data_IF_790637570875
#
_entry.id   IF_790637570875
#
_cell.length_a   1.000
_cell.length_b   1.000
_cell.length_c   1.000
_cell.angle_alpha   90.00
_cell.angle_beta   90.00
_cell.angle_gamma   90.00
#
_symmetry.space_group_name_H-M   'P 1'
#
loop_
_entity.id
_entity.type
_entity.pdbx_description
1 polymer ?
#
# COMPACT_ATOMS: atom_id res chain seq x y z
N UNK A 1 30.26 -24.74 -14.81
CA UNK A 1 29.94 -24.25 -16.74
C UNK A 1 29.20 -22.88 -16.61
N UNK A 2 29.81 -21.89 -16.97
CA UNK A 2 29.18 -20.49 -17.19
C UNK A 2 28.06 -20.31 -18.04
N UNK A 3 27.16 -19.88 -17.26
CA UNK A 3 25.86 -19.09 -18.13
C UNK A 3 25.93 -18.14 -18.60
N UNK A 4 26.53 -17.78 -19.85
CA UNK A 4 26.07 -16.49 -20.92
C UNK A 4 24.93 -16.11 -20.58
N UNK A 5 24.77 -14.70 -19.59
CA UNK A 5 23.74 -14.22 -19.99
C UNK A 5 23.88 -13.14 -21.52
N UNK A 6 22.44 -14.03 -22.23
CA UNK A 6 22.43 -12.96 -23.62
C UNK A 6 21.78 -12.19 -23.08
N UNK A 7 22.35 -10.92 -23.87
CA UNK A 7 21.72 -9.99 -23.40
C UNK A 7 20.09 -9.50 -24.51
N UNK A 8 19.06 -9.48 -23.33
CA UNK A 8 17.94 -9.16 -24.03
C UNK A 8 17.44 -8.61 -24.91
N UNK A 9 17.96 -7.63 -25.83
CA UNK A 9 18.05 -6.61 -27.07
C UNK A 9 18.07 -8.15 -28.39
N UNK A 10 18.38 -9.01 -27.98
CA UNK A 10 18.78 -10.24 -28.89
C UNK A 10 17.46 -11.41 -29.23
N UNK A 11 16.69 -11.10 -28.33
CA UNK A 11 15.19 -11.88 -28.00
C UNK A 11 14.39 -11.36 -28.72
N UNK A 12 14.03 -9.75 -28.66
CA UNK A 12 13.59 -8.84 -29.50
C UNK A 12 13.36 -8.87 -30.67
N UNK A 13 14.93 -8.71 -31.26
CA UNK A 13 15.58 -8.65 -32.43
C UNK A 13 14.78 -9.85 -33.03
N UNK A 14 15.09 -11.28 -32.66
CA UNK A 14 14.74 -12.35 -33.09
C UNK A 14 12.70 -12.73 -33.05
N UNK A 15 12.06 -12.12 -32.55
CA UNK A 15 10.62 -12.06 -32.40
C UNK A 15 9.74 -10.89 -33.40
N UNK A 16 11.17 -10.00 -33.69
CA UNK A 16 10.64 -8.82 -34.63
C UNK A 16 10.65 -9.76 -36.51
N UNK A 17 12.42 -10.22 -36.57
CA UNK A 17 12.77 -11.03 -37.74
C UNK A 17 11.54 -12.05 -37.91
N UNK A 18 11.09 -13.53 -36.64
CA UNK A 18 9.79 -13.76 -36.96
C UNK A 18 8.83 -13.21 -37.42
N UNK A 19 8.30 -12.06 -36.45
CA UNK A 19 6.92 -11.69 -37.14
C UNK A 19 7.31 -11.01 -39.09
N UNK A 20 8.13 -10.42 -38.96
CA UNK A 20 8.59 -9.65 -40.38
C UNK A 20 8.82 -10.95 -41.55
N UNK A 21 9.39 -12.17 -41.46
CA UNK A 21 8.96 -13.14 -41.79
C UNK A 21 7.62 -13.87 -42.13
N UNK A 22 6.83 -13.63 -40.79
CA UNK A 22 5.11 -13.98 -41.23
C UNK A 22 4.68 -13.32 -42.08
N UNK A 23 4.66 -11.90 -42.09
CA UNK A 23 4.16 -10.58 -43.06
C UNK A 23 4.34 -11.03 -44.01
N UNK A 24 5.33 -11.36 -44.51
CA UNK A 24 6.00 -11.50 -46.49
C UNK A 24 5.66 -12.31 -47.12
N UNK A 25 4.51 -13.75 -46.46
CA UNK A 25 4.09 -15.02 -46.93
C UNK A 25 2.93 -14.55 -46.93
N UNK A 26 1.94 -14.27 -48.06
CA UNK A 26 0.68 -14.19 -48.46
C UNK A 26 -0.31 -13.62 -47.79
N UNK A 27 -0.94 -13.16 -48.25
CA UNK A 27 -2.36 -12.52 -48.21
C UNK A 27 -2.44 -11.52 -47.43
N UNK A 28 -2.51 -10.32 -48.10
CA UNK A 28 -3.44 -8.79 -48.31
C UNK A 28 -4.41 -8.18 -46.96
N UNK A 29 -4.31 -8.92 -45.41
CA UNK A 29 -4.75 -8.07 -44.47
C UNK A 29 -3.78 -7.59 -43.61
N UNK A 30 -2.96 -7.14 -43.53
CA UNK A 30 -2.14 -6.66 -42.57
C UNK A 30 -1.61 -5.10 -42.95
N UNK A 31 -1.89 -4.54 -44.00
CA UNK A 31 -1.64 -3.25 -44.52
C UNK A 31 -2.66 -2.21 -44.11
N UNK A 32 -4.02 -2.94 -44.48
CA UNK A 32 -4.95 -1.67 -43.88
C UNK A 32 -5.43 -1.97 -42.56
N UNK A 33 -5.26 -3.17 -42.05
CA UNK A 33 -5.35 -2.49 -40.36
C UNK A 33 -4.12 -1.78 -39.66
N UNK A 34 -2.69 -2.16 -40.43
CA UNK A 34 -1.73 -1.13 -39.34
C UNK A 34 -2.43 -0.38 -40.10
N UNK A 35 -2.84 0.68 -41.39
CA UNK A 35 -3.16 2.05 -41.18
C UNK A 35 -4.59 2.27 -40.81
N UNK A 36 -5.63 1.17 -40.69
CA UNK A 36 -6.65 1.61 -39.60
C UNK A 36 -6.30 1.10 -38.12
N UNK A 37 -5.46 0.72 -37.85
CA UNK A 37 -4.58 0.60 -36.65
C UNK A 37 -4.36 2.36 -36.05
N UNK A 38 -3.89 2.64 -37.08
CA UNK A 38 -3.12 4.57 -36.85
C UNK A 38 -4.29 5.16 -37.16
N UNK A 39 -4.91 5.23 -37.57
CA UNK A 39 -6.22 5.81 -37.93
C UNK A 39 -6.77 6.02 -36.31
N UNK A 40 -7.37 4.35 -36.11
CA UNK A 40 -8.05 4.89 -34.70
C UNK A 40 -7.12 4.91 -33.48
N UNK A 41 -5.89 4.68 -33.30
CA UNK A 41 -4.90 5.25 -32.75
C UNK A 41 -4.90 6.67 -32.24
N UNK A 42 -4.84 7.09 -33.57
CA UNK A 42 -4.82 9.22 -34.04
C UNK A 42 -6.08 9.08 -33.32
N UNK A 43 -7.16 8.79 -33.73
CA UNK A 43 -8.57 9.26 -33.26
C UNK A 43 -8.53 8.98 -31.44
N UNK A 44 -8.24 7.93 -31.23
CA UNK A 44 -7.64 7.90 -29.44
C UNK A 44 -6.93 8.59 -29.11
N UNK A 45 -6.04 9.35 -29.42
CA UNK A 45 -4.66 10.22 -29.09
C UNK A 45 -5.64 11.45 -29.34
N UNK A 46 -6.12 11.70 -30.61
CA UNK A 46 -6.58 13.41 -30.37
C UNK A 46 -7.75 13.47 -29.62
N UNK A 47 -8.31 12.59 -29.26
CA UNK A 47 -9.50 12.76 -28.01
C UNK A 47 -8.81 12.58 -26.54
N UNK A 48 -7.77 11.41 -26.36
CA UNK A 48 -7.07 12.00 -25.17
C UNK A 48 -6.77 13.29 -25.13
N UNK A 49 -5.97 13.70 -26.19
CA UNK A 49 -5.60 15.59 -25.89
C UNK A 49 -6.76 16.54 -25.60
N UNK A 50 -7.82 16.00 -26.74
CA UNK A 50 -8.71 17.31 -26.51
C UNK A 50 -9.66 17.05 -25.17
N UNK A 51 -9.79 16.24 -24.63
CA UNK A 51 -10.29 15.66 -23.55
C UNK A 51 -9.40 15.52 -21.92
N UNK A 52 -8.15 16.37 -22.41
CA UNK A 52 -7.47 16.34 -21.10
C UNK A 52 -6.44 15.09 -20.14
N UNK A 53 -6.87 14.19 -20.95
CA UNK A 53 -6.04 12.71 -20.52
C UNK A 53 -4.16 12.69 -20.93
N UNK A 54 -3.86 13.28 -21.27
CA UNK A 54 -2.60 13.42 -22.06
C UNK A 54 -1.76 15.10 -21.29
N UNK A 55 -1.49 14.82 -20.69
CA UNK A 55 -0.71 15.55 -19.42
C UNK A 55 0.54 15.98 -20.09
N UNK A 56 1.10 17.27 -20.68
CA UNK A 56 2.11 17.74 -21.49
C UNK A 56 3.57 18.30 -20.46
N UNK A 57 4.26 18.87 -20.89
CA UNK A 57 5.46 18.67 -19.81
C UNK A 57 5.68 19.65 -18.73
N UNK A 58 4.52 20.85 -19.54
CA UNK A 58 4.52 22.18 -18.61
C UNK A 58 3.20 21.19 -17.26
N UNK A 59 2.47 20.60 -17.88
CA UNK A 59 2.08 20.45 -16.48
C UNK A 59 2.49 19.54 -15.61
N UNK A 60 3.05 18.46 -16.10
CA UNK A 60 4.08 17.48 -15.27
C UNK A 60 5.37 18.19 -14.18
N UNK A 61 5.46 19.34 -14.91
CA UNK A 61 6.65 20.30 -14.15
C UNK A 61 5.80 20.85 -12.90
N UNK A 62 4.67 21.44 -13.43
CA UNK A 62 3.61 22.03 -12.30
C UNK A 62 3.60 21.00 -11.28
N UNK A 63 2.88 19.75 -11.61
CA UNK A 63 2.78 18.56 -10.75
C UNK A 63 3.93 18.51 -9.85
N UNK A 64 5.02 18.17 -10.30
CA UNK A 64 6.20 17.53 -9.41
C UNK A 64 6.44 18.82 -8.85
N UNK A 65 7.13 20.09 -8.95
CA UNK A 65 6.98 21.32 -8.12
C UNK A 65 6.19 21.56 -6.86
N UNK A 66 4.39 21.40 -7.31
CA UNK A 66 3.31 21.56 -6.51
C UNK A 66 3.62 19.57 -5.50
N UNK A 67 3.63 18.98 -5.60
CA UNK A 67 4.41 17.90 -4.66
C UNK A 67 5.16 18.03 -3.92
N UNK A 68 6.63 18.47 -4.90
CA UNK A 68 7.63 18.49 -3.64
C UNK A 68 7.37 20.08 -2.75
N UNK A 69 6.69 20.93 -3.32
CA UNK A 69 6.28 21.68 -1.90
C UNK A 69 5.43 21.17 -0.62
N UNK A 70 4.43 20.09 -1.47
CA UNK A 70 3.55 19.66 -0.50
C UNK A 70 4.64 18.87 0.76
N UNK A 71 5.28 18.50 0.19
CA UNK A 71 6.26 17.48 0.62
C UNK A 71 7.09 17.87 1.95
N UNK A 72 7.49 19.29 1.31
CA UNK A 72 8.46 20.13 1.80
C UNK A 72 8.02 20.78 3.25
N UNK A 73 6.43 21.24 2.85
CA UNK A 73 5.77 21.87 3.70
C UNK A 73 5.62 20.84 5.18
N UNK A 74 4.72 20.03 4.94
CA UNK A 74 5.07 18.99 5.71
C UNK A 74 5.67 18.28 6.42
N UNK A 75 6.93 18.62 6.42
CA UNK A 75 8.47 18.59 7.36
C UNK A 75 8.63 19.67 8.04
N UNK A 76 7.99 21.20 7.19
CA UNK A 76 8.55 22.35 7.97
C UNK A 76 7.73 22.42 9.23
N UNK A 77 6.42 22.27 9.01
CA UNK A 77 4.98 22.28 10.03
C UNK A 77 4.49 20.73 10.66
N UNK A 78 5.26 19.94 10.75
CA UNK A 78 5.64 18.86 11.14
C UNK A 78 4.08 17.52 11.34
N UNK A 79 3.80 17.03 12.60
CA UNK A 79 2.84 16.62 12.45
C UNK A 79 1.57 17.22 12.67
N UNK A 80 0.71 16.95 11.88
CA UNK A 80 -0.80 17.91 11.89
C UNK A 80 -1.72 17.32 13.20
N UNK A 81 -1.13 17.57 13.92
CA UNK A 81 -1.70 18.14 15.55
C UNK A 81 -1.43 19.66 15.88
N UNK A 82 -2.84 20.46 15.80
CA UNK A 82 -2.61 21.80 16.14
C UNK A 82 -2.22 22.50 17.39
N UNK A 83 -0.91 22.76 17.12
CA UNK A 83 -0.71 23.71 17.95
C UNK A 83 -1.55 25.18 17.60
N UNK A 84 -2.13 25.97 18.25
CA UNK A 84 -2.97 26.76 18.58
C UNK A 84 -3.05 27.78 17.39
N UNK A 85 -1.93 27.47 16.24
CA UNK A 85 -1.83 28.82 15.08
C UNK A 85 -1.28 28.17 13.83
N UNK A 86 -1.63 27.14 13.68
CA UNK A 86 -0.70 26.32 12.69
C UNK A 86 -1.35 26.19 10.92
N UNK A 87 -0.87 26.57 10.23
CA UNK A 87 -1.35 26.19 8.93
C UNK A 87 -1.37 24.97 8.60
N UNK A 88 -2.77 24.80 7.86
CA UNK A 88 -3.31 23.41 7.83
C UNK A 88 -2.54 23.14 6.15
N UNK A 89 -1.61 21.72 6.66
CA UNK A 89 -0.73 20.88 5.53
C UNK A 89 -2.14 19.81 4.81
N UNK A 90 -1.00 19.65 3.65
CA UNK A 90 -2.40 18.65 2.45
C UNK A 90 -2.64 17.30 2.84
N UNK A 91 -1.04 17.11 2.99
CA UNK A 91 -0.59 15.72 3.60
C UNK A 91 -0.04 15.48 5.06
N UNK A 92 -0.52 14.61 5.66
CA UNK A 92 0.38 14.37 7.04
C UNK A 92 1.26 13.69 7.00
N UNK A 93 2.13 13.75 7.89
CA UNK A 93 3.78 12.57 8.01
C UNK A 93 3.28 12.45 9.48
N UNK A 94 3.36 10.88 9.64
CA UNK A 94 2.50 10.12 10.26
C UNK A 94 4.02 9.30 11.32
N UNK A 95 4.30 8.95 12.11
CA UNK A 95 5.38 7.79 12.57
C UNK A 95 5.00 6.06 12.46
N UNK A 96 5.53 5.48 12.54
CA UNK A 96 4.99 4.13 11.94
C UNK A 96 5.82 3.32 13.66
N UNK A 97 6.77 4.03 14.29
CA UNK A 97 7.02 3.25 15.74
C UNK A 97 8.21 2.20 14.84
N UNK A 98 8.29 1.76 13.52
CA UNK A 98 9.55 1.06 13.23
C UNK A 98 10.72 1.75 13.68
N UNK A 99 11.80 1.39 13.51
CA UNK A 99 13.13 2.11 13.86
C UNK A 99 14.50 2.01 13.74
N UNK A 100 14.20 0.63 12.64
CA UNK A 100 15.35 0.63 11.84
C UNK A 100 14.92 -0.55 10.67
N UNK A 101 15.93 -0.50 9.63
CA UNK A 101 15.58 -1.66 8.84
C UNK A 101 15.92 -2.75 9.48
N UNK A 102 16.08 -4.02 8.66
CA UNK A 102 16.43 -5.39 9.53
C UNK A 102 17.47 -5.71 9.02
N UNK A 103 18.47 -6.10 10.20
CA UNK A 103 19.74 -6.27 10.28
C UNK A 103 19.91 -7.45 9.63
N UNK A 104 19.13 -8.45 9.58
CA UNK A 104 19.55 -10.01 9.12
C UNK A 104 19.79 -10.85 9.83
N UNK A 105 19.32 -10.41 11.08
CA UNK A 105 19.94 -10.93 12.60
C UNK A 105 18.46 -11.42 13.42
N UNK A 106 17.62 -11.15 12.88
CA UNK A 106 16.41 -11.55 13.40
C UNK A 106 16.12 -12.89 12.83
N UNK A 107 15.15 -13.77 14.16
CA UNK A 107 15.57 -14.67 14.44
C UNK A 107 14.36 -15.21 15.11
N UNK A 108 13.65 -16.25 15.39
CA UNK A 108 12.38 -17.06 15.43
C UNK A 108 11.32 -17.21 14.41
N UNK A 109 10.18 -17.36 15.68
CA UNK A 109 8.85 -17.81 14.59
C UNK A 109 8.09 -17.35 15.06
N UNK A 110 7.19 -16.06 13.92
CA UNK A 110 6.26 -15.37 14.07
C UNK A 110 4.69 -15.80 13.36
N UNK A 111 3.51 -15.42 14.31
CA UNK A 111 2.27 -15.60 13.06
C UNK A 111 2.60 -14.46 12.57
N UNK A 112 2.40 -14.24 11.50
CA UNK A 112 1.75 -13.02 10.90
C UNK A 112 0.37 -12.99 9.89
N UNK A 113 -0.85 -11.67 10.20
CA UNK A 113 -1.52 -12.21 9.92
C UNK A 113 -2.23 -11.17 8.79
N UNK A 114 -2.28 -10.84 7.53
CA UNK A 114 -2.52 -9.92 6.66
C UNK A 114 -4.00 -9.57 6.35
N UNK A 115 -4.51 -8.76 6.48
CA UNK A 115 -5.92 -8.37 6.50
C UNK A 115 -5.99 -7.01 5.48
N UNK A 116 -7.04 -7.48 4.54
CA UNK A 116 -7.37 -6.32 3.54
C UNK A 116 -7.00 -6.58 2.16
N UNK A 117 -6.17 -7.92 2.13
CA UNK A 117 -5.41 -8.08 0.79
C UNK A 117 -6.61 -8.31 -0.68
N UNK A 118 -6.03 -8.03 -1.79
CA UNK A 118 -6.70 -8.00 -2.98
C UNK A 118 -7.23 -9.35 -3.28
N UNK A 119 -6.31 -10.31 -3.22
CA UNK A 119 -6.29 -11.53 -3.66
C UNK A 119 -7.20 -12.85 -2.38
N UNK A 120 -6.78 -12.30 -1.64
CA UNK A 120 -7.50 -12.54 -0.47
C UNK A 120 -7.77 -12.25 0.64
N UNK A 121 -9.16 -11.92 1.24
CA UNK A 121 -9.37 -10.98 2.35
C UNK A 121 -8.44 -11.13 3.65
N UNK A 122 -8.32 -11.92 3.93
CA UNK A 122 -7.13 -12.62 4.92
C UNK A 122 -6.27 -13.72 4.96
N UNK A 123 -5.00 -13.69 5.24
CA UNK A 123 -3.74 -14.62 5.05
C UNK A 123 -3.19 -14.65 6.39
N UNK A 124 -3.28 -15.78 7.24
CA UNK A 124 -2.46 -16.18 8.10
C UNK A 124 -1.21 -17.21 7.86
N UNK A 125 -0.41 -16.48 8.47
CA UNK A 125 1.38 -17.14 7.72
C UNK A 125 1.79 -18.03 9.45
N UNK A 126 2.83 -18.85 9.25
CA UNK A 126 3.81 -18.75 10.46
C UNK A 126 5.24 -18.85 9.56
N UNK A 127 5.69 -18.39 10.15
CA UNK A 127 7.08 -17.58 9.73
C UNK A 127 8.18 -18.38 9.89
N UNK A 128 9.47 -18.83 10.17
CA UNK A 128 11.06 -18.99 10.94
C UNK A 128 11.34 -17.71 10.08
N UNK A 129 11.83 -17.17 10.87
CA UNK A 129 13.78 -15.96 10.63
C UNK A 129 14.91 -17.26 11.40
N UNK A 130 15.73 -16.92 10.09
CA UNK A 130 16.98 -17.29 10.50
C UNK A 130 18.00 -17.06 10.95
N UNK A 131 18.26 -15.58 11.02
CA UNK A 131 19.12 -14.88 12.02
C UNK A 131 20.63 -15.07 10.98
N UNK A 132 20.27 -15.27 10.33
CA UNK A 132 21.65 -15.48 8.64
C UNK A 132 22.06 -14.31 8.37
N UNK A 133 23.84 -14.04 8.26
CA UNK A 133 23.47 -12.82 7.21
C UNK A 133 23.00 -12.76 5.69
N UNK A 134 22.90 -13.70 5.23
CA UNK A 134 21.79 -13.93 4.35
C UNK A 134 20.94 -13.99 4.22
N UNK A 135 19.99 -12.67 3.73
CA UNK A 135 18.49 -13.00 3.98
C UNK A 135 17.94 -14.00 3.49
N UNK A 136 17.07 -14.83 4.59
CA UNK A 136 16.47 -16.05 4.63
C UNK A 136 15.56 -16.34 5.70
N UNK A 137 14.51 -16.84 4.90
CA UNK A 137 13.34 -17.11 6.10
C UNK A 137 12.38 -18.39 5.53
N UNK A 138 11.82 -19.24 5.81
CA UNK A 138 10.90 -19.98 5.80
C UNK A 138 9.86 -19.82 5.68
N UNK A 139 8.39 -19.92 5.14
CA UNK A 139 6.87 -19.66 5.52
C UNK A 139 7.01 -21.26 5.40
N UNK A 140 6.54 -21.78 7.24
CA UNK A 140 5.90 -23.17 7.68
C UNK A 140 4.80 -23.31 7.31
N UNK A 141 4.04 -22.59 7.25
CA UNK A 141 2.64 -22.87 6.97
C UNK A 141 2.09 -21.73 6.43
N UNK A 142 0.89 -21.57 5.43
CA UNK A 142 0.12 -20.41 5.25
C UNK A 142 -1.08 -20.38 4.28
N UNK A 143 -2.26 -20.01 5.02
CA UNK A 143 -3.64 -19.89 4.37
C UNK A 143 -4.10 -18.73 4.26
N UNK A 144 -4.74 -18.40 3.06
CA UNK A 144 -5.83 -17.70 2.63
C UNK A 144 -7.31 -17.98 2.68
N UNK A 145 -7.90 -16.75 2.82
CA UNK A 145 -9.27 -16.95 2.98
C UNK A 145 -10.03 -15.61 2.86
N UNK A 146 -11.06 -16.01 1.95
CA UNK A 146 -11.89 -15.18 1.59
C UNK A 146 -13.08 -15.11 2.76
N UNK A 147 -13.60 -13.85 3.16
CA UNK A 147 -14.95 -13.48 4.25
C UNK A 147 -15.84 -13.81 2.85
N UNK A 148 -17.21 -14.08 4.29
CA UNK A 148 -17.96 -13.25 3.04
C UNK A 148 -18.86 -11.87 3.21
N UNK A 149 -19.09 -11.28 2.30
CA UNK A 149 -19.54 -10.13 2.15
C UNK A 149 -20.17 -9.68 3.34
N UNK A 150 -21.01 -10.30 3.90
CA UNK A 150 -22.01 -10.12 5.59
C UNK A 150 -20.99 -9.72 6.42
N UNK A 151 -19.46 -10.46 6.24
CA UNK A 151 -18.61 -10.74 7.58
C UNK A 151 -17.85 -9.25 7.17
N UNK A 152 -17.10 -8.67 6.02
CA UNK A 152 -16.24 -7.59 5.45
C UNK A 152 -17.37 -6.37 6.08
N UNK A 153 -18.28 -6.54 5.74
CA UNK A 153 -19.38 -5.51 5.86
C UNK A 153 -20.29 -5.37 7.49
N UNK A 154 -19.56 -6.24 8.41
CA UNK A 154 -20.75 -6.08 9.19
C UNK A 154 -19.88 -5.46 10.71
N UNK A 155 -20.41 -4.96 11.71
CA UNK A 155 -20.12 -4.70 12.82
C UNK A 155 -18.85 -5.19 12.77
N UNK A 156 -17.72 -4.25 13.56
CA UNK A 156 -16.55 -4.63 13.77
C UNK A 156 -16.46 -5.96 14.84
N UNK A 157 -16.76 -5.91 15.88
CA UNK A 157 -16.71 -7.53 16.68
C UNK A 157 -17.12 -8.54 15.60
N UNK A 158 -18.24 -8.71 14.93
CA UNK A 158 -17.55 -9.79 13.87
C UNK A 158 -16.96 -10.05 13.08
N UNK A 159 -16.76 -8.90 12.94
CA UNK A 159 -15.59 -9.00 11.75
C UNK A 159 -13.98 -9.64 12.45
N UNK A 160 -13.89 -9.23 13.59
CA UNK A 160 -13.12 -9.41 14.60
C UNK A 160 -12.76 -10.96 15.52
N UNK A 161 -13.89 -11.46 15.26
CA UNK A 161 -14.36 -13.19 15.90
C UNK A 161 -14.08 -13.82 14.62
N UNK A 162 -14.21 -13.75 13.64
CA UNK A 162 -14.15 -14.40 12.50
C UNK A 162 -12.65 -14.63 12.32
N UNK A 163 -11.63 -13.08 12.43
CA UNK A 163 -10.45 -13.42 12.26
C UNK A 163 -9.96 -14.34 13.50
N UNK A 164 -10.93 -14.31 14.69
CA UNK A 164 -9.89 -14.97 15.96
C UNK A 164 -10.35 -16.39 15.56
N UNK A 165 -11.25 -16.86 15.54
CA UNK A 165 -11.95 -18.69 14.86
C UNK A 165 -11.18 -18.91 13.63
N UNK A 166 -10.83 -17.92 12.38
CA UNK A 166 -9.68 -18.32 11.51
C UNK A 166 -8.38 -18.47 12.05
N UNK A 167 -8.05 -17.42 12.95
CA UNK A 167 -6.52 -17.74 13.78
C UNK A 167 -6.55 -19.11 14.52
N UNK A 168 -7.50 -19.46 15.58
CA UNK A 168 -7.55 -20.71 15.82
C UNK A 168 -7.36 -21.92 15.29
N UNK A 169 -8.83 -22.06 14.19
CA UNK A 169 -8.54 -22.95 13.12
C UNK A 169 -7.20 -23.13 12.56
N UNK A 170 -6.55 -22.46 12.03
CA UNK A 170 -5.00 -22.17 11.75
C UNK A 170 -4.32 -23.01 12.58
N UNK A 171 -4.16 -22.39 13.60
CA UNK A 171 -3.51 -23.46 14.79
C UNK A 171 -4.03 -24.55 15.28
N UNK A 172 -5.07 -24.88 14.97
CA UNK A 172 -5.18 -25.98 15.96
C UNK A 172 -4.68 -27.54 14.15
N UNK A 173 -4.82 -27.02 12.89
CA UNK A 173 -4.50 -27.66 12.04
C UNK A 173 -2.83 -28.06 12.01
N UNK A 174 -1.92 -26.81 12.35
CA UNK A 174 -0.37 -27.00 12.57
C UNK A 174 -0.52 -27.92 13.72
N UNK A 175 -1.33 -28.25 14.69
CA UNK A 175 -0.98 -28.59 15.96
C UNK A 175 -0.80 -30.07 15.59
N UNK A 176 -1.55 -30.50 14.68
CA UNK A 176 -2.33 -32.05 14.08
C UNK A 176 -1.09 -32.64 13.94
N UNK A 177 0.32 -31.67 13.44
CA UNK A 177 1.24 -32.56 12.59
C UNK A 177 2.99 -31.99 13.39
N UNK A 178 2.49 -30.84 14.40
CA UNK A 178 3.75 -30.22 14.75
C UNK A 178 3.42 -29.67 15.79
N UNK A 179 4.45 -29.43 16.58
CA UNK A 179 4.29 -28.96 18.37
C UNK A 179 5.02 -27.78 18.32
N UNK A 180 3.80 -26.68 18.40
CA UNK A 180 4.16 -25.19 18.77
C UNK A 180 4.50 -25.07 20.19
N UNK A 181 5.27 -23.77 19.70
CA UNK A 181 5.40 -23.18 21.57
C UNK A 181 3.71 -22.28 22.30
N UNK A 182 3.68 -22.71 23.86
CA UNK A 182 2.27 -22.37 24.33
C UNK A 182 2.48 -20.86 23.92
N UNK A 183 3.31 -19.73 24.02
CA UNK A 183 3.58 -18.39 23.65
C UNK A 183 3.83 -17.99 21.97
N UNK A 184 3.10 -17.59 21.39
CA UNK A 184 3.50 -17.05 20.34
C UNK A 184 3.26 -15.50 19.94
N UNK A 185 4.29 -15.11 19.31
CA UNK A 185 4.19 -13.86 18.67
C UNK A 185 3.37 -13.70 17.44
N UNK A 186 2.50 -12.83 17.48
CA UNK A 186 1.83 -12.43 16.39
C UNK A 186 1.99 -10.88 15.68
N UNK A 187 2.42 -10.92 14.70
CA UNK A 187 1.91 -9.68 13.57
C UNK A 187 0.66 -9.43 12.75
N UNK A 188 0.75 -8.22 12.37
CA UNK A 188 -0.74 -7.63 12.49
C UNK A 188 -0.33 -7.03 10.54
N UNK A 189 -0.56 -7.53 9.14
CA UNK A 189 -0.21 -6.19 8.29
C UNK A 189 -1.87 -6.13 7.81
N UNK A 190 -1.71 -4.90 8.34
CA UNK A 190 -2.86 -3.70 7.42
C UNK A 190 -3.00 -3.55 6.19
N UNK A 191 -3.74 -3.61 4.97
CA UNK A 191 -4.05 -3.35 3.70
C UNK A 191 -5.04 -1.72 3.43
N UNK A 192 -4.82 -0.92 4.98
CA UNK A 192 -5.42 0.11 5.22
C UNK A 192 -4.88 1.19 5.62
N UNK A 193 -5.27 2.76 5.67
CA UNK A 193 -4.55 3.48 6.03
C UNK A 193 -4.94 3.41 7.31
N UNK A 194 -3.84 3.79 8.69
CA UNK A 194 -3.91 3.74 9.73
C UNK A 194 -3.04 4.81 10.30
N UNK A 195 -3.51 4.89 11.65
CA UNK A 195 -2.81 5.87 12.63
C UNK A 195 -2.34 4.81 13.83
N UNK A 196 -1.33 5.36 14.28
CA UNK A 196 -0.70 4.30 15.36
C UNK A 196 0.31 4.99 16.35
N UNK A 197 -0.22 5.31 17.93
CA UNK A 197 0.81 5.63 18.61
C UNK A 197 1.94 4.93 19.38
N UNK A 198 2.04 3.65 18.75
CA UNK A 198 2.50 2.80 19.50
C UNK A 198 2.78 1.21 17.95
N UNK A 199 3.63 0.49 18.59
CA UNK A 199 4.01 -0.78 17.25
C UNK A 199 3.44 -1.29 17.45
N UNK A 200 2.32 -1.46 18.62
CA UNK A 200 1.46 -2.62 19.08
C UNK A 200 -0.25 -1.74 19.15
N UNK A 201 -0.56 -0.35 18.48
CA UNK A 201 -1.35 0.04 18.41
C UNK A 201 -2.10 0.44 17.02
N UNK A 202 -3.37 0.29 16.67
CA UNK A 202 -3.47 0.55 15.14
C UNK A 202 -4.87 1.11 14.94
N UNK A 203 -5.57 2.49 14.91
CA UNK A 203 -6.71 3.11 14.56
C UNK A 203 -6.60 2.94 12.98
N UNK A 204 -7.74 2.29 12.20
CA UNK A 204 -8.13 2.60 10.97
C UNK A 204 -8.98 3.71 10.35
N UNK A 205 -8.46 3.88 9.50
CA UNK A 205 -8.59 5.85 9.45
C UNK A 205 -10.05 5.66 7.98
N UNK A 206 -9.65 4.86 7.33
CA UNK A 206 -10.68 4.66 6.52
C UNK A 206 -10.62 2.81 5.83
N UNK A 207 -11.69 2.58 4.99
CA UNK A 207 -11.57 1.30 4.60
C UNK A 207 -11.97 1.83 2.93
N UNK A 208 -11.46 0.57 2.67
CA UNK A 208 -11.62 0.06 1.27
C UNK A 208 -13.53 -0.16 0.71
N UNK A 209 -13.51 -0.45 -0.78
CA UNK A 209 -14.59 -0.53 -0.80
C UNK A 209 -15.23 -2.08 -0.74
N UNK A 210 -14.28 -3.08 -0.22
CA UNK A 210 -14.66 -4.36 -0.18
C UNK A 210 -14.50 -4.90 1.27
N UNK A 211 -14.39 -3.96 2.12
CA UNK A 211 -14.74 -3.96 3.80
C UNK A 211 -15.44 -2.58 4.02
N UNK A 212 -15.82 -2.78 5.19
CA UNK A 212 -16.83 -1.24 5.95
C UNK A 212 -17.22 -2.07 6.77
N UNK A 213 -16.35 -1.72 8.14
CA UNK A 213 -16.72 -2.23 9.41
C UNK A 213 -16.76 -0.36 10.37
N UNK A 214 -18.09 0.35 10.07
CA UNK A 214 -17.58 1.57 10.65
C UNK A 214 -16.96 2.31 11.59
N UNK A 215 -17.81 1.01 12.82
CA UNK A 215 -17.64 1.04 14.38
C UNK A 215 -16.41 0.96 14.91
N UNK A 216 -15.65 0.45 13.54
CA UNK A 216 -13.66 0.27 14.20
C UNK A 216 -13.16 1.45 13.62
N UNK A 217 -13.71 2.33 13.25
CA UNK A 217 -12.72 3.78 12.70
C UNK A 217 -12.28 4.60 13.73
N UNK A 218 -11.20 4.71 13.80
CA UNK A 218 -11.00 5.62 14.97
C UNK A 218 -10.49 4.78 16.32
N UNK A 219 -11.09 3.80 16.24
CA UNK A 219 -11.10 2.61 17.55
C UNK A 219 -9.40 2.26 17.35
N UNK A 220 -9.12 1.66 18.66
CA UNK A 220 -7.72 0.87 18.94
C UNK A 220 -7.68 -1.17 18.42
N UNK A 221 -7.77 -1.04 16.81
CA UNK A 221 -7.94 -2.29 16.52
C UNK A 221 -7.08 -3.80 16.93
N UNK A 222 -5.95 -3.44 17.49
CA UNK A 222 -5.00 -4.05 18.34
C UNK A 222 -5.96 -4.37 19.75
N UNK A 223 -6.31 -3.33 20.38
CA UNK A 223 -7.08 -3.97 21.85
C UNK A 223 -8.37 -4.58 21.41
N UNK A 224 -9.31 -4.54 20.33
CA UNK A 224 -10.25 -4.98 20.27
C UNK A 224 -10.08 -6.30 19.72
N UNK A 225 -9.10 -6.45 19.08
CA UNK A 225 -8.68 -7.82 18.56
C UNK A 225 -8.31 -8.80 19.39
N UNK A 226 -7.43 -8.50 20.02
CA UNK A 226 -7.05 -9.47 21.34
C UNK A 226 -7.48 -9.53 22.70
N UNK A 227 -9.12 -8.77 22.32
CA UNK A 227 -10.08 -9.37 23.18
C UNK A 227 -11.21 -10.42 22.59
N UNK A 228 -11.01 -10.19 21.11
CA UNK A 228 -11.71 -11.66 20.79
C UNK A 228 -10.61 -12.63 20.50
N UNK A 229 -9.52 -12.52 20.53
CA UNK A 229 -8.21 -14.04 20.66
C UNK A 229 -8.77 -14.55 21.85
N UNK A 230 -8.67 -13.87 22.81
CA UNK A 230 -8.72 -14.51 24.27
C UNK A 230 -10.00 -15.10 24.43
N UNK A 231 -11.57 -14.51 23.77
CA UNK A 231 -12.45 -15.11 23.85
C UNK A 231 -12.67 -16.26 23.02
N UNK A 232 -11.64 -16.75 22.04
CA UNK A 232 -11.92 -18.16 21.18
C UNK A 232 -10.47 -18.79 21.34
N UNK A 233 -9.43 -18.61 21.57
CA UNK A 233 -8.23 -18.99 21.44
C UNK A 233 -7.72 -19.99 23.47
N UNK A 234 -8.18 -20.29 23.93
CA UNK A 234 -7.54 -20.72 25.14
C UNK A 234 -6.57 -21.40 25.31
N UNK A 235 -5.95 -22.05 24.54
CA UNK A 235 -4.88 -23.02 24.83
C UNK A 235 -3.10 -22.10 24.49
N UNK A 236 -3.41 -20.99 24.19
CA UNK A 236 -1.93 -20.15 23.47
C UNK A 236 -2.29 -19.24 24.13
N UNK A 237 -1.17 -18.61 24.46
CA UNK A 237 -0.87 -17.35 24.84
C UNK A 237 -0.48 -16.21 23.43
N UNK A 238 -1.57 -15.45 22.81
CA UNK A 238 -1.60 -14.88 21.56
C UNK A 238 -0.68 -13.86 21.69
N UNK A 239 0.76 -13.13 21.94
CA UNK A 239 0.95 -11.70 21.90
C UNK A 239 1.16 -11.30 20.82
N UNK A 240 0.23 -10.00 20.45
CA UNK A 240 -0.04 -8.87 19.63
C UNK A 240 1.49 -8.32 19.74
N UNK A 241 2.11 -8.10 18.91
CA UNK A 241 3.44 -7.57 18.98
C UNK A 241 3.64 -6.28 17.96
N UNK A 242 3.35 -6.38 16.84
CA UNK A 242 3.21 -5.38 16.02
C UNK A 242 1.82 -5.08 15.36
N UNK A 243 1.83 -4.07 14.57
CA UNK A 243 1.10 -3.81 13.43
C UNK A 243 1.58 -3.21 12.75
N UNK A 244 1.38 -3.30 11.42
CA UNK A 244 1.85 -2.63 10.27
C UNK A 244 1.21 -2.18 9.00
N UNK A 245 1.34 -1.06 8.61
CA UNK A 245 0.56 -1.38 6.99
C UNK A 245 1.62 -1.68 6.13
N UNK A 246 1.04 -1.50 4.68
CA UNK A 246 1.54 -2.39 3.35
C UNK A 246 2.64 -1.43 2.82
N UNK A 247 2.37 -0.28 3.15
CA UNK A 247 3.97 0.40 2.49
C UNK A 247 4.98 0.25 3.06
N UNK A 248 4.84 0.21 4.59
CA UNK A 248 5.58 0.25 6.01
C UNK A 248 6.79 -0.99 5.98
N UNK A 249 5.84 -2.31 5.71
CA UNK A 249 6.12 -4.03 5.38
C UNK A 249 6.80 -3.85 3.87
N UNK A 250 6.36 -3.47 2.88
CA UNK A 250 7.13 -3.41 1.80
C UNK A 250 8.47 -3.23 1.55
N UNK A 251 8.54 -1.74 2.42
CA UNK A 251 10.02 -1.25 2.59
C UNK A 251 10.86 -2.44 3.17
N UNK A 252 10.38 -3.02 4.73
CA UNK A 252 11.29 -3.72 5.34
C UNK A 252 11.60 -5.06 4.13
N UNK A 253 10.78 -5.71 4.18
CA UNK A 253 10.52 -7.02 3.02
C UNK A 253 11.69 -6.47 2.38
N UNK A 254 11.57 -5.41 1.55
CA UNK A 254 12.79 -5.07 0.60
C UNK A 254 13.96 -4.91 1.05
N UNK A 255 13.72 -4.10 2.17
CA UNK A 255 15.35 -3.85 2.70
C UNK A 255 15.96 -4.89 3.47
N UNK A 256 15.43 -6.08 3.61
CA UNK A 256 15.89 -7.42 3.89
C UNK A 256 16.76 -8.27 2.87
N UNK A 257 15.71 -7.94 1.55
CA UNK A 257 16.88 -8.31 0.52
C UNK A 257 18.30 -7.37 0.20
N UNK A 258 17.58 -5.48 0.08
CA UNK A 258 18.37 -4.90 -0.57
C UNK A 258 18.56 -3.85 0.84
N UNK A 259 19.72 -3.84 1.60
CA UNK A 259 19.79 -2.68 2.77
C UNK A 259 19.58 -1.82 2.04
N UNK A 260 19.76 -0.76 1.10
CA UNK A 260 19.61 0.37 0.71
C UNK A 260 18.44 0.65 -0.44
N UNK A 261 17.54 -0.11 0.82
CA UNK A 261 15.98 0.37 -0.30
C UNK A 261 15.41 1.58 1.68
N UNK A 262 14.83 2.60 1.06
CA UNK A 262 14.46 3.68 1.60
C UNK A 262 13.60 3.97 1.39
N UNK A 263 12.71 3.41 0.48
CA UNK A 263 11.28 4.19 0.37
C UNK A 263 10.42 3.05 -0.75
N UNK A 264 9.16 3.30 0.20
CA UNK A 264 8.12 2.28 -0.88
C UNK A 264 6.95 3.03 -1.38
N UNK A 265 6.79 2.67 -1.98
CA UNK A 265 5.54 3.21 -3.24
C UNK A 265 4.57 2.26 -2.99
N UNK A 266 3.19 2.54 -3.15
CA UNK A 266 1.92 1.46 -3.07
C UNK A 266 1.13 2.10 -4.34
N UNK A 267 0.99 1.60 -5.38
CA UNK A 267 -0.13 1.96 -6.47
C UNK A 267 -0.93 0.78 -6.58
N UNK A 268 -2.38 0.53 -5.35
CA UNK A 268 -2.99 -0.34 -5.31
C UNK A 268 -4.34 0.55 -4.94
N UNK A 269 -4.90 -0.17 -3.91
CA UNK A 269 -6.14 0.79 -3.24
C UNK A 269 -6.20 2.19 -3.30
N UNK A 270 -4.87 2.43 -2.37
CA UNK A 270 -5.02 3.73 -2.26
C UNK A 270 -3.50 3.83 -2.05
N UNK A 271 -2.86 5.11 -2.78
CA UNK A 271 -1.59 5.83 -3.23
C UNK A 271 -1.12 5.63 -1.06
N UNK A 272 0.22 4.96 -1.36
CA UNK A 272 0.81 5.15 0.57
C UNK A 272 2.39 5.16 -0.08
N UNK A 273 3.09 6.03 0.84
CA UNK A 273 4.57 6.12 0.60
C UNK A 273 4.76 6.28 2.21
N UNK A 274 6.40 4.80 2.39
CA UNK A 274 6.53 4.80 3.52
C UNK A 274 8.56 5.58 3.31
N UNK A 275 9.01 6.01 4.25
CA UNK A 275 10.63 6.38 3.72
C UNK A 275 11.27 6.49 5.24
N UNK A 276 12.36 6.08 5.12
CA UNK A 276 13.85 5.74 6.08
C UNK A 276 13.81 7.22 6.25
N UNK A 277 13.95 8.01 7.32
CA UNK A 277 14.65 9.52 7.42
C UNK A 277 15.23 9.41 9.00
N UNK A 278 16.14 10.33 8.93
CA UNK A 278 17.24 10.56 10.33
C UNK A 278 16.58 11.02 10.96
N UNK A 279 16.65 10.72 12.84
CA UNK A 279 15.95 11.50 13.87
C UNK A 279 16.63 12.46 13.95
N UNK A 280 18.18 12.97 13.83
CA UNK A 280 18.61 13.97 13.97
C UNK A 280 17.95 15.02 13.44
N UNK A 281 17.30 14.53 12.13
CA UNK A 281 16.66 15.97 11.19
C UNK A 281 15.55 16.27 11.57
N UNK A 282 14.75 15.22 11.61
CA UNK A 282 13.42 14.91 12.72
C UNK A 282 13.46 16.31 13.84
N UNK A 283 14.39 16.01 14.85
CA UNK A 283 14.71 16.88 15.78
C UNK A 283 15.02 18.19 15.92
N UNK A 284 15.91 18.51 14.87
CA UNK A 284 15.97 19.76 14.59
C UNK A 284 14.94 20.47 14.09
N UNK A 285 13.85 20.04 13.42
CA UNK A 285 12.90 20.39 12.67
C UNK A 285 11.39 20.35 14.46
N UNK A 286 11.98 20.25 14.99
CA UNK A 286 10.81 19.99 16.14
C UNK A 286 9.33 19.39 15.84
N UNK A 287 9.70 18.42 14.50
CA UNK A 287 8.64 17.88 14.03
C UNK A 287 7.53 16.64 14.84
N UNK A 288 8.65 15.73 16.30
CA UNK A 288 8.14 15.01 17.26
C UNK A 288 8.85 15.36 18.45
N UNK A 289 8.35 15.16 19.47
CA UNK A 289 7.97 15.31 21.09
C UNK A 289 9.64 14.58 21.13
N UNK A 290 10.95 15.70 21.89
CA UNK A 290 12.22 15.00 22.01
C UNK A 290 12.04 13.38 22.25
N UNK A 291 10.97 13.51 23.44
CA UNK A 291 10.97 12.64 24.29
C UNK A 291 10.54 10.84 23.45
N UNK A 292 9.91 10.55 22.18
CA UNK A 292 9.83 9.69 21.42
C UNK A 292 10.94 9.30 20.60
N UNK A 293 11.76 10.24 20.37
CA UNK A 293 13.24 10.26 19.30
C UNK A 293 14.41 9.86 20.14
N UNK A 294 14.85 9.91 21.57
CA UNK A 294 15.69 10.33 22.09
C UNK A 294 17.08 8.95 22.12
N UNK A 295 16.63 7.83 21.43
CA UNK A 295 17.60 7.00 21.66
C UNK A 295 17.77 5.91 20.20
N UNK A 296 16.99 6.73 18.92
CA UNK A 296 17.18 5.89 17.76
C UNK A 296 17.85 6.75 17.20
N UNK A 297 18.58 6.45 15.74
CA UNK A 297 19.68 6.92 14.96
C UNK A 297 19.01 7.55 13.56
N UNK A 298 17.43 6.01 13.09
CA UNK A 298 16.87 6.58 11.71
C UNK A 298 15.19 6.29 12.44
N UNK A 299 14.36 6.35 11.90
CA UNK A 299 12.95 5.52 11.45
C UNK A 299 12.46 5.94 10.49
N UNK A 300 11.42 4.73 10.26
CA UNK A 300 10.28 4.83 9.03
C UNK A 300 8.96 5.39 9.39
N UNK A 301 8.95 6.29 8.18
CA UNK A 301 7.80 7.94 8.77
C UNK A 301 7.41 7.08 6.99
N UNK A 302 5.55 7.43 7.39
CA UNK A 302 4.69 7.31 6.38
C UNK A 302 4.00 8.56 6.24
N UNK A 303 3.38 8.90 5.06
CA UNK A 303 2.93 10.20 4.13
C UNK A 303 1.27 9.55 4.30
N UNK A 304 0.54 10.40 4.92
CA UNK A 304 -1.28 10.22 4.85
C UNK A 304 -1.77 11.08 4.08
N UNK A 305 -1.93 10.75 3.16
CA UNK A 305 -2.58 11.16 1.36
C UNK A 305 -4.28 11.01 1.47
N UNK A 306 -4.84 10.78 2.69
CA UNK A 306 -5.98 10.31 2.93
C UNK A 306 -6.92 12.03 3.18
N UNK A 307 -6.25 12.85 3.89
CA UNK A 307 -6.65 14.15 3.47
C UNK A 307 -6.70 15.30 2.78
N UNK A 308 -6.40 14.67 1.80
CA UNK A 308 -6.48 15.37 0.10
C UNK A 308 -7.52 15.65 -0.69
N UNK A 309 -8.53 15.55 0.29
CA UNK A 309 -9.99 15.52 -0.63
C UNK A 309 -10.41 16.89 -0.53
N UNK A 310 -10.39 17.91 -0.01
CA UNK A 310 -11.19 18.64 0.97
C UNK A 310 -10.81 20.10 0.30
N UNK A 311 -11.60 20.90 0.06
CA UNK A 311 -11.35 22.80 -0.70
C UNK A 311 -10.97 23.36 0.71
N UNK A 312 -10.14 22.84 2.18
CA UNK A 312 -9.94 22.91 3.35
C UNK A 312 -8.54 23.85 2.44
N UNK A 313 -7.87 22.92 1.26
CA UNK A 313 -6.55 23.93 1.02
C UNK A 313 -6.90 24.14 -0.62
N UNK A 314 -6.85 25.66 -0.06
CA UNK A 314 -7.12 26.27 -1.77
C UNK A 314 -6.05 26.23 -3.35
N UNK A 315 -5.16 26.25 -2.52
CA UNK A 315 -3.97 25.36 -3.77
C UNK A 315 -3.98 23.96 -4.00
N UNK A 316 -3.89 23.12 -3.57
CA UNK A 316 -4.33 22.24 -3.73
C UNK A 316 -5.23 21.57 -4.72
N UNK A 317 -6.54 22.09 -4.22
CA UNK A 317 -7.77 22.29 -4.84
C UNK A 317 -7.88 23.09 -6.02
N UNK A 318 -7.03 23.72 -6.29
CA UNK A 318 -6.97 24.51 -7.46
C UNK A 318 -5.81 23.78 -8.41
N UNK A 319 -5.37 23.21 -7.99
CA UNK A 319 -4.12 22.60 -8.63
C UNK A 319 -5.06 21.11 -9.33
N UNK A 320 -5.96 20.14 -8.60
CA UNK A 320 -6.17 18.79 -9.14
C UNK A 320 -7.52 19.54 -9.83
N UNK A 321 -8.23 20.81 -10.06
CA UNK A 321 -9.28 21.01 -10.55
C UNK A 321 -8.46 21.27 -12.45
N UNK A 322 -7.15 21.86 -12.13
CA UNK A 322 -6.70 21.40 -13.62
C UNK A 322 -6.30 20.55 -14.16
N UNK A 323 -6.39 19.03 -13.60
CA UNK A 323 -5.94 17.53 -13.75
C UNK A 323 -6.89 16.88 -14.30
N UNK A 324 -8.27 17.17 -12.84
CA UNK A 324 -9.79 16.11 -13.40
C UNK A 324 -10.15 16.56 -15.02
N UNK A 325 -10.26 15.49 -15.36
CA UNK A 325 -11.17 15.75 -16.25
C UNK A 325 -13.29 15.47 -15.70
N UNK A 326 -14.13 15.33 -16.05
CA UNK A 326 -15.86 15.20 -15.92
C UNK A 326 -15.54 13.89 -15.32
N UNK A 327 -15.03 12.57 -16.23
CA UNK A 327 -14.95 11.29 -15.84
C UNK A 327 -13.99 11.52 -15.07
N UNK A 328 -13.10 11.81 -14.60
CA UNK A 328 -12.17 11.64 -13.06
C UNK A 328 -13.24 12.26 -12.07
N UNK A 329 -13.89 13.21 -12.44
CA UNK A 329 -14.90 13.40 -10.92
C UNK A 329 -16.60 12.67 -10.70
N UNK A 330 -16.42 12.62 -11.92
CA UNK A 330 -17.47 10.97 -11.28
C UNK A 330 -17.00 9.94 -11.24
N UNK A 331 -15.72 9.45 -11.10
CA UNK A 331 -15.18 8.02 -10.59
C UNK A 331 -14.66 8.51 -9.37
N UNK A 332 -14.27 9.70 -8.76
CA UNK A 332 -14.29 10.21 -7.33
C UNK A 332 -15.03 10.12 -6.60
N UNK A 333 -16.67 10.13 -6.80
CA UNK A 333 -17.48 10.85 -6.35
C UNK A 333 -18.27 9.56 -5.92
N UNK A 334 -18.07 8.10 -7.35
CA UNK A 334 -18.67 7.45 -7.09
C UNK A 334 -17.75 6.21 -6.53
N UNK A 335 -16.48 6.31 -6.17
CA UNK A 335 -15.89 5.13 -5.18
C UNK A 335 -15.37 5.95 -4.24
N UNK A 336 -16.06 7.12 -4.18
CA UNK A 336 -15.37 7.95 -2.89
C UNK A 336 -13.74 7.54 -2.69
N UNK A 337 -13.14 8.59 -3.59
CA UNK A 337 -11.71 8.28 -3.48
C UNK A 337 -10.92 9.58 -3.26
N UNK A 338 -9.82 9.77 -3.21
CA UNK A 338 -9.12 11.13 -2.59
C UNK A 338 -8.30 11.69 -4.76
N UNK A 339 -7.82 12.84 -4.64
CA UNK A 339 -7.10 13.61 -5.81
C UNK A 339 -6.18 12.56 -6.09
N UNK A 340 -5.42 11.66 -4.88
CA UNK A 340 -4.33 11.09 -5.94
C UNK A 340 -4.97 9.99 -5.81
N UNK A 341 -5.20 9.02 -5.38
CA UNK A 341 -5.94 7.54 -5.38
C UNK A 341 -7.10 8.28 -7.07
N UNK A 342 -7.61 8.87 -7.38
CA UNK A 342 -7.85 9.15 -8.83
C UNK A 342 -7.20 8.83 -9.63
N UNK A 343 -5.74 9.18 -9.59
CA UNK A 343 -4.75 8.78 -10.65
C UNK A 343 -3.53 7.54 -10.41
N UNK A 344 -4.06 7.34 -9.22
CA UNK A 344 -2.76 5.95 -8.94
C UNK A 344 -3.47 4.66 -8.18
N UNK A 345 -5.20 4.77 -8.00
CA UNK A 345 -6.10 3.50 -7.82
C UNK A 345 -5.99 2.71 -8.91
N UNK A 346 -5.75 1.10 -8.86
CA UNK A 346 -6.14 0.52 -9.85
C UNK A 346 -7.76 1.00 -10.29
N UNK A 347 -8.60 0.57 -9.57
CA UNK A 347 -10.27 0.11 -9.31
C UNK A 347 -10.57 1.70 -10.24
N UNK A 348 -9.66 2.70 -9.92
CA UNK A 348 -10.12 4.03 -10.98
C UNK A 348 -10.18 3.78 -12.02
N UNK A 349 -8.53 3.09 -12.59
CA UNK A 349 -8.33 3.06 -13.92
C UNK A 349 -9.20 1.93 -14.59
N UNK A 350 -9.86 1.37 -14.04
CA UNK A 350 -10.53 0.20 -14.49
C UNK A 350 -11.76 1.05 -14.82
N UNK A 351 -12.30 1.67 -13.95
CA UNK A 351 -13.78 2.41 -14.18
C UNK A 351 -13.75 3.35 -15.36
N UNK A 352 -12.57 4.50 -15.43
CA UNK A 352 -12.33 5.27 -16.04
C UNK A 352 -12.13 4.78 -17.31
N UNK A 353 -11.46 3.47 -17.80
CA UNK A 353 -11.59 3.05 -19.18
C UNK A 353 -12.83 2.42 -19.40
N UNK A 354 -13.55 1.73 -18.65
CA UNK A 354 -15.14 1.19 -18.74
C UNK A 354 -15.72 2.44 -19.33
N UNK A 355 -16.31 3.52 -18.79
CA UNK A 355 -16.36 5.37 -18.95
C UNK A 355 -16.08 5.24 -20.60
N UNK A 356 -14.57 5.78 -21.09
CA UNK A 356 -14.24 5.75 -22.30
C UNK A 356 -14.55 4.78 -23.55
N UNK A 357 -14.87 3.76 -23.14
CA UNK A 357 -15.19 2.58 -24.00
C UNK A 357 -16.86 2.54 -23.81
N UNK A 358 -17.78 3.44 -23.42
CA UNK A 358 -19.44 3.38 -23.44
C UNK A 358 -19.47 4.82 -23.92
N UNK A 359 -18.73 5.89 -24.08
CA UNK A 359 -18.62 7.20 -24.37
C UNK A 359 -18.42 6.63 -26.07
#
# INVERSE_FOLDING_TARGET
MKRKRLKNSNRLNYLFEEFSQRINKNNLFCFQSYQYGHIKLQRIHNYCEKHGFILNHSTINTIQKSFANMITSTFDYGIGEPKSNNKITDIKLQLTHVNALPSRSEQGIFIIIELGNLIEDVRYNLVSLLGRQIPSYDILHSQGYNLAEQIRKSNGTVLLDELAIGLKDFLEQISLNEKLPRSLQLGLLLHFPIKQNELNHAEILSWSSRFNCPDLLNHDFIKLFHQSIKQYILYYDINLIACIQESVAALISVAFEYPNTLISLIFNHTFQLSFVEDTEILRSKNIFQQFELRALYQTILSFNFQFIHSNKSIKSHALFQTLLTPIDIYVMNKLNVNYFDIFTCDSCLLEIIRLLIIE
#
